data_IF_010193664845
#
_entry.id   IF_010193664845
#
_cell.length_a   1.000
_cell.length_b   1.000
_cell.length_c   1.000
_cell.angle_alpha   90.00
_cell.angle_beta   90.00
_cell.angle_gamma   90.00
#
_symmetry.space_group_name_H-M   'P 1'
#
loop_
_entity.id
_entity.type
_entity.pdbx_description
1 polymer ?
#
# COMPACT_ATOMS: atom_id res chain seq x y z
N UNK A 1 -9.15 -3.50 -4.96
CA UNK A 1 -10.06 -4.72 -4.82
C UNK A 1 -10.98 -4.55 -4.90
N UNK A 2 -12.06 -3.62 -5.75
CA UNK A 2 -13.29 -3.00 -6.68
C UNK A 2 -14.62 -2.75 -4.89
N UNK A 3 -14.36 -2.62 -3.59
CA UNK A 3 -15.15 -2.79 -2.74
C UNK A 3 -15.99 -1.43 -2.81
N UNK A 4 -17.62 -1.97 -3.00
CA UNK A 4 -18.47 -0.53 -3.09
C UNK A 4 -18.77 0.59 -3.04
N UNK A 5 -17.66 0.77 -1.73
CA UNK A 5 -17.15 2.25 -1.09
C UNK A 5 -16.03 3.08 -2.26
N UNK A 6 -15.52 2.02 -3.15
CA UNK A 6 -14.52 2.79 -3.75
C UNK A 6 -15.52 3.08 -5.31
N UNK A 7 -16.57 2.81 -5.62
CA UNK A 7 -16.70 2.75 -7.04
C UNK A 7 -18.31 3.43 -6.99
N UNK A 8 -18.66 4.64 -6.64
CA UNK A 8 -19.57 5.58 -5.17
C UNK A 8 -19.77 6.32 -7.09
N UNK A 9 -21.51 6.47 -7.50
CA UNK A 9 -21.71 7.59 -8.60
C UNK A 9 -20.97 8.71 -8.49
N UNK A 10 -21.05 9.11 -7.39
CA UNK A 10 -20.04 10.34 -7.01
C UNK A 10 -18.44 10.68 -7.79
N UNK A 11 -17.98 8.99 -7.35
CA UNK A 11 -16.38 9.36 -7.43
C UNK A 11 -16.52 8.60 -8.97
N UNK A 12 -17.37 8.12 -9.60
CA UNK A 12 -17.23 7.77 -10.70
C UNK A 12 -17.53 9.52 -11.88
N UNK A 13 -18.69 9.53 -11.16
CA UNK A 13 -18.73 11.35 -11.88
C UNK A 13 -17.27 12.33 -11.84
N UNK A 14 -16.05 12.28 -11.05
CA UNK A 14 -15.46 13.22 -10.90
C UNK A 14 -14.36 12.37 -11.23
N UNK A 15 -14.29 11.00 -11.69
CA UNK A 15 -13.05 10.48 -12.14
C UNK A 15 -13.26 10.61 -13.79
N UNK A 16 -14.34 10.44 -14.29
CA UNK A 16 -14.75 10.99 -15.71
C UNK A 16 -14.25 12.26 -15.80
N UNK A 17 -14.68 13.27 -14.86
CA UNK A 17 -14.53 14.88 -15.36
C UNK A 17 -12.49 14.88 -15.22
N UNK A 18 -12.29 14.51 -14.19
CA UNK A 18 -10.51 14.12 -14.20
C UNK A 18 -9.68 13.38 -15.53
N UNK A 19 -10.53 13.00 -16.03
CA UNK A 19 -9.68 12.01 -16.99
C UNK A 19 -8.95 10.51 -16.40
N UNK A 20 -9.69 10.27 -14.96
CA UNK A 20 -8.53 9.50 -14.47
C UNK A 20 -9.73 7.56 -14.76
N UNK A 21 -9.07 6.54 -14.82
CA UNK A 21 -9.61 5.54 -15.40
C UNK A 21 -9.48 5.23 -13.90
N UNK A 22 -10.33 3.92 -13.89
CA UNK A 22 -10.43 3.23 -12.29
C UNK A 22 -9.68 1.65 -12.97
N UNK A 23 -8.92 1.01 -12.21
CA UNK A 23 -8.54 -0.13 -12.92
C UNK A 23 -9.38 -1.12 -11.94
N UNK A 24 -10.60 -2.04 -11.80
CA UNK A 24 -11.02 -2.56 -11.35
C UNK A 24 -10.37 -4.22 -11.01
N UNK A 25 -9.58 -4.30 -9.98
CA UNK A 25 -9.79 -5.78 -9.84
C UNK A 25 -10.58 -7.17 -9.66
N UNK A 26 -10.36 -8.17 -10.25
CA UNK A 26 -11.28 -9.00 -10.25
C UNK A 26 -11.18 -9.18 -8.45
N UNK A 27 -12.72 -9.89 -8.19
CA UNK A 27 -13.40 -10.30 -7.10
C UNK A 27 -12.40 -11.01 -6.35
N UNK A 28 -12.30 -10.78 -4.60
CA UNK A 28 -11.51 -11.49 -4.01
C UNK A 28 -10.06 -12.11 -4.76
N UNK A 29 -9.00 -11.47 -5.48
CA UNK A 29 -7.89 -11.57 -5.80
C UNK A 29 -7.16 -10.47 -5.13
N UNK A 30 -7.51 -10.07 -4.48
CA UNK A 30 -6.37 -8.50 -3.66
C UNK A 30 -5.01 -9.53 -3.36
N UNK A 31 -4.97 -10.26 -3.06
CA UNK A 31 -3.90 -11.44 -2.52
C UNK A 31 -3.09 -11.55 -3.92
N UNK A 32 -3.54 -11.52 -5.00
CA UNK A 32 -3.20 -12.04 -6.05
C UNK A 32 -2.38 -10.72 -7.15
N UNK A 33 -3.85 -9.72 -7.02
CA UNK A 33 -3.75 -8.64 -8.19
C UNK A 33 -2.98 -7.58 -7.70
N UNK A 34 -3.29 -6.98 -6.35
CA UNK A 34 -2.70 -5.94 -5.80
C UNK A 34 -1.71 -5.51 -5.15
N UNK A 35 -0.81 -5.02 -6.15
CA UNK A 35 0.36 -4.87 -5.78
C UNK A 35 0.90 -4.21 -4.33
N UNK A 36 -0.12 -3.71 -3.91
CA UNK A 36 0.06 -3.36 -2.46
C UNK A 36 0.43 -4.39 -1.74
N UNK A 37 -0.78 -5.00 -1.57
CA UNK A 37 -1.21 -6.39 -0.63
C UNK A 37 -0.04 -7.17 -1.26
N UNK A 38 0.54 -7.52 -2.38
CA UNK A 38 1.41 -8.79 -2.64
C UNK A 38 2.95 -8.56 -2.37
N UNK A 39 3.36 -7.24 -2.40
CA UNK A 39 4.72 -7.07 -2.45
C UNK A 39 4.72 -5.51 -1.87
N UNK A 40 4.25 -4.96 -1.05
CA UNK A 40 4.32 -3.25 -0.08
C UNK A 40 4.44 -3.18 1.04
N UNK A 41 3.37 -4.09 1.06
CA UNK A 41 3.05 -3.77 2.49
C UNK A 41 3.54 -5.15 3.49
N UNK A 42 4.00 -6.22 3.39
CA UNK A 42 4.53 -6.71 3.61
C UNK A 42 6.22 -6.65 4.17
N UNK A 43 6.73 -5.97 3.32
CA UNK A 43 8.24 -5.08 4.09
C UNK A 43 8.06 -4.17 5.24
N UNK A 44 7.07 -3.50 5.02
CA UNK A 44 6.33 -2.01 5.01
C UNK A 44 6.28 -2.28 6.59
N UNK A 45 5.16 -3.61 6.49
CA UNK A 45 4.46 -3.93 8.12
C UNK A 45 6.49 -4.60 8.46
N UNK A 46 6.80 -5.01 8.24
CA UNK A 46 8.31 -6.04 9.50
C UNK A 46 9.07 -4.67 9.75
N UNK A 47 9.21 -3.72 8.82
CA UNK A 47 10.42 -2.47 9.27
C UNK A 47 9.49 -1.53 10.55
N UNK A 48 8.08 -1.56 10.28
CA UNK A 48 7.32 -1.01 11.02
C UNK A 48 7.65 -1.25 12.44
N UNK A 49 6.96 -2.99 12.78
CA UNK A 49 7.10 -3.57 13.84
C UNK A 49 8.64 -3.37 14.45
N UNK A 50 9.65 -3.16 13.54
CA UNK A 50 10.84 -3.57 14.55
C UNK A 50 11.41 -1.63 14.39
N UNK A 51 10.92 -0.96 14.29
CA UNK A 51 10.78 0.42 14.61
C UNK A 51 10.17 0.31 16.12
N UNK A 52 8.85 -0.27 16.08
CA UNK A 52 8.29 0.40 17.57
C UNK A 52 9.13 -0.65 18.64
N UNK A 53 9.27 -1.94 18.18
CA UNK A 53 10.58 -2.44 19.05
C UNK A 53 11.60 -1.70 19.53
N UNK A 54 12.18 -1.01 18.83
CA UNK A 54 13.67 0.23 19.12
C UNK A 54 12.80 1.15 19.97
N UNK A 55 11.52 1.63 19.49
CA UNK A 55 11.54 2.98 20.15
C UNK A 55 11.11 2.50 21.85
N UNK A 56 10.69 1.26 22.32
CA UNK A 56 10.06 0.19 23.54
C UNK A 56 11.58 0.26 24.28
N UNK A 57 12.58 -0.27 23.32
CA UNK A 57 14.13 -0.15 24.09
C UNK A 57 14.60 1.18 24.34
N UNK A 58 14.60 1.94 23.94
CA UNK A 58 15.01 3.57 23.63
C UNK A 58 14.60 4.24 24.95
N UNK A 59 12.86 3.88 24.95
CA UNK A 59 11.66 5.30 26.02
C UNK A 59 11.21 4.32 26.93
N UNK A 60 11.76 3.28 26.98
CA UNK A 60 11.09 2.42 27.76
C UNK A 60 8.88 2.23 28.16
N UNK A 61 8.89 3.17 26.72
CA UNK A 61 7.41 3.24 26.08
C UNK A 61 7.06 3.34 24.82
N UNK A 62 5.66 3.06 24.54
CA UNK A 62 5.20 2.97 23.58
C UNK A 62 4.99 4.10 22.34
N UNK A 63 5.45 4.39 21.01
CA UNK A 63 5.25 5.57 20.42
C UNK A 63 3.91 6.61 20.38
N UNK A 64 4.10 7.64 20.93
CA UNK A 64 2.75 8.53 21.34
C UNK A 64 2.35 8.36 20.33
N UNK A 65 0.83 8.77 20.22
CA UNK A 65 -0.26 8.77 19.22
C UNK A 65 0.09 9.94 17.87
N UNK A 66 0.57 11.54 18.98
CA UNK A 66 0.89 12.41 17.78
C UNK A 66 2.52 12.27 16.79
N UNK A 67 3.05 11.55 17.22
CA UNK A 67 4.45 11.38 16.55
C UNK A 67 3.85 9.88 15.92
N UNK A 68 2.60 9.29 15.50
CA UNK A 68 2.63 8.39 14.42
C UNK A 68 2.71 8.69 13.09
N UNK A 69 2.04 9.94 12.63
CA UNK A 69 2.01 10.36 11.07
C UNK A 69 3.94 10.53 10.82
N UNK A 70 4.36 11.21 11.56
CA UNK A 70 5.73 11.55 11.29
C UNK A 70 6.87 10.46 11.11
N UNK A 71 6.47 9.47 12.13
CA UNK A 71 7.23 7.98 12.11
C UNK A 71 6.86 7.11 10.96
N UNK A 72 5.46 7.10 10.71
CA UNK A 72 5.46 6.67 9.36
C UNK A 72 5.50 7.14 8.12
N UNK A 73 5.55 8.59 7.79
CA UNK A 73 6.14 9.38 6.80
C UNK A 73 7.45 8.98 6.55
N UNK A 74 8.32 8.97 7.81
CA UNK A 74 9.99 8.56 7.98
C UNK A 74 9.96 7.31 6.93
N UNK A 75 9.61 6.06 8.04
CA UNK A 75 9.65 4.86 7.28
C UNK A 75 9.17 4.69 6.07
N UNK A 76 7.84 4.38 5.86
CA UNK A 76 7.65 4.84 4.47
C UNK A 76 8.47 5.16 3.16
N UNK A 77 9.11 6.45 3.87
CA UNK A 77 10.05 6.86 2.70
C UNK A 77 11.38 6.22 2.67
N UNK A 78 11.92 5.07 3.43
CA UNK A 78 12.56 4.33 3.01
C UNK A 78 12.40 2.99 2.82
N UNK A 79 11.30 2.33 2.81
CA UNK A 79 10.28 1.06 2.62
C UNK A 79 9.80 0.99 1.49
N UNK A 80 9.11 1.88 0.65
CA UNK A 80 8.88 2.16 -0.69
C UNK A 80 9.08 2.35 -1.35
N UNK A 81 10.19 1.81 -2.24
CA UNK A 81 11.54 2.63 -3.12
C UNK A 81 10.91 1.71 -4.29
N UNK A 82 11.32 2.52 -5.54
CA UNK A 82 10.90 2.21 -6.63
C UNK A 82 11.08 0.78 -7.43
N UNK A 83 12.35 0.06 -6.78
CA UNK A 83 12.33 -1.03 -7.06
C UNK A 83 11.67 -2.08 -6.32
N UNK A 84 10.98 -2.06 -5.23
CA UNK A 84 9.58 -2.70 -4.68
C UNK A 84 8.48 -2.53 -4.92
N UNK A 85 8.87 -1.16 -5.96
CA UNK A 85 7.40 -0.94 -6.09
C UNK A 85 7.14 -1.61 -8.13
N UNK A 86 8.35 -1.13 -8.72
CA UNK A 86 8.26 -2.41 -9.97
C UNK A 86 8.09 -3.88 -9.74
N UNK A 87 8.72 -4.49 -8.73
CA UNK A 87 8.81 -5.47 -8.41
C UNK A 87 7.09 -6.09 -8.22
N UNK A 88 6.50 -5.58 -7.80
CA UNK A 88 5.35 -5.61 -6.88
C UNK A 88 4.34 -5.73 -8.42
N UNK A 89 4.37 -4.70 -8.83
CA UNK A 89 3.94 -4.57 -10.40
C UNK A 89 4.05 -5.80 -11.30
N UNK A 90 5.06 -6.62 -11.65
CA UNK A 90 5.71 -7.73 -11.75
C UNK A 90 5.13 -8.78 -11.66
N UNK A 91 4.75 -8.62 -9.78
CA UNK A 91 4.60 -9.64 -9.01
C UNK A 91 2.71 -10.47 -9.35
N UNK A 92 2.66 -9.14 -9.74
CA UNK A 92 1.01 -9.47 -9.96
C UNK A 92 0.46 -9.47 -11.18
N UNK A 93 1.58 -9.74 -12.10
CA UNK A 93 1.11 -9.99 -13.92
C UNK A 93 0.49 -8.40 -14.07
N UNK A 94 0.71 -7.53 -13.92
CA UNK A 94 0.21 -5.94 -13.76
C UNK A 94 0.82 -5.63 -15.25
N UNK A 95 2.33 -5.67 -14.89
CA UNK A 95 3.11 -4.54 -15.75
C UNK A 95 4.22 -5.44 -15.68
N UNK A 96 5.14 -6.06 -16.82
CA UNK A 96 4.64 -6.04 -17.95
C UNK A 96 3.10 -7.34 -17.66
N UNK A 97 2.01 -6.91 -18.36
CA UNK A 97 0.70 -7.59 -18.35
C UNK A 97 1.23 -9.11 -18.62
N UNK A 98 0.95 -10.62 -17.10
CA UNK A 98 1.20 -11.57 -17.46
C UNK A 98 0.00 -12.27 -17.07
N UNK A 99 -0.61 -13.13 -18.00
CA UNK A 99 -1.91 -13.64 -17.42
C UNK A 99 -1.65 -14.90 -17.13
N UNK A 100 -0.45 -15.49 -16.46
CA UNK A 100 -0.21 -16.24 -16.20
C UNK A 100 -0.08 -16.74 -14.32
#
# INVERSE_FOLDING_TARGET
DGHGSHVTPKMMELAMANKIDFHLLPPHTTHKTQPLDVAVFGPMQLRWTERMEEIVEETGEGLPRYDFISEYMSLRSSAVTTQIVKAAWRKTGLEPFNPN
#
